data_IF_109746482303
#
_entry.id   IF_109746482303
#
_cell.length_a   1.000
_cell.length_b   1.000
_cell.length_c   1.000
_cell.angle_alpha   90.00
_cell.angle_beta   90.00
_cell.angle_gamma   90.00
#
_symmetry.space_group_name_H-M   'P 1'
#
loop_
_entity.id
_entity.type
_entity.pdbx_description
1 polymer ?
#
# COMPACT_ATOMS: atom_id res chain seq x y z
N UNK A 1 14.92 -10.42 5.19
CA UNK A 1 14.68 -9.40 3.62
C UNK A 1 13.24 -8.49 4.05
N UNK A 2 12.80 -8.11 5.01
CA UNK A 2 11.60 -7.39 5.77
C UNK A 2 11.98 -5.92 5.86
N UNK A 3 13.00 -5.42 6.23
CA UNK A 3 13.62 -3.92 6.08
C UNK A 3 13.31 -3.08 4.88
N UNK A 4 13.68 -3.52 3.57
CA UNK A 4 13.74 -3.01 2.49
C UNK A 4 12.18 -2.10 1.88
N UNK A 5 11.66 -3.24 2.13
CA UNK A 5 10.00 -3.05 1.94
C UNK A 5 9.21 -2.23 2.81
N UNK A 6 9.81 -2.14 4.02
CA UNK A 6 8.97 -1.66 5.17
C UNK A 6 9.61 0.29 5.21
N UNK A 7 10.78 0.15 4.50
CA UNK A 7 10.99 1.55 4.45
C UNK A 7 10.92 2.69 3.33
N UNK A 8 10.52 1.35 1.91
CA UNK A 8 9.86 2.39 1.31
C UNK A 8 8.41 2.70 1.49
N UNK A 9 7.70 1.72 2.25
CA UNK A 9 6.26 1.93 2.92
C UNK A 9 6.40 3.09 3.45
N UNK A 10 7.12 3.57 4.46
CA UNK A 10 7.12 4.63 5.49
C UNK A 10 7.38 5.68 4.43
N UNK A 11 8.33 5.93 3.35
CA UNK A 11 8.82 7.09 2.49
C UNK A 11 7.27 7.34 1.86
N UNK A 12 6.64 6.36 1.25
CA UNK A 12 5.48 6.45 0.38
C UNK A 12 4.39 7.39 1.58
N UNK A 13 4.34 6.93 2.54
CA UNK A 13 3.33 7.37 3.56
C UNK A 13 3.61 8.58 3.54
N UNK A 14 4.87 8.90 3.76
CA UNK A 14 5.47 10.13 4.41
C UNK A 14 5.33 11.20 3.29
N UNK A 15 4.93 11.23 2.09
CA UNK A 15 4.62 11.91 0.84
C UNK A 15 3.65 11.94 0.52
N UNK A 16 2.47 11.09 1.34
CA UNK A 16 0.67 11.34 0.67
C UNK A 16 0.59 11.88 1.84
N UNK A 17 0.55 11.53 3.32
CA UNK A 17 -0.06 11.89 4.21
C UNK A 17 0.58 12.60 5.20
N UNK A 18 -0.35 13.71 6.08
CA UNK A 18 0.50 14.45 7.61
C UNK A 18 1.64 13.41 7.89
N UNK A 19 2.59 14.00 8.74
CA UNK A 19 3.57 13.05 9.13
C UNK A 19 3.12 12.96 10.99
N UNK A 20 1.83 13.40 11.15
CA UNK A 20 1.12 12.75 12.64
C UNK A 20 0.63 11.84 12.65
N UNK A 21 -0.10 11.29 11.22
CA UNK A 21 -0.87 10.17 11.08
C UNK A 21 0.23 9.01 10.02
N UNK A 22 1.50 9.20 9.89
CA UNK A 22 2.45 8.36 9.06
C UNK A 22 2.56 7.11 9.96
N UNK A 23 2.49 6.95 11.52
CA UNK A 23 2.48 5.85 11.94
C UNK A 23 1.38 4.92 12.25
N UNK A 24 0.16 5.68 12.10
CA UNK A 24 -1.26 5.24 12.23
C UNK A 24 -1.04 4.48 10.60
N UNK A 25 -0.83 5.20 9.40
CA UNK A 25 -1.24 4.54 8.11
C UNK A 25 -0.63 3.29 8.15
N UNK A 26 0.95 3.33 9.06
CA UNK A 26 2.06 1.95 8.23
C UNK A 26 1.42 1.35 9.46
N UNK A 27 1.09 1.15 10.77
CA UNK A 27 0.63 0.28 11.44
C UNK A 27 -1.11 -0.85 10.64
N UNK A 28 -1.69 0.36 10.18
CA UNK A 28 -2.72 0.02 9.14
C UNK A 28 -2.79 -1.09 8.34
N UNK A 29 -1.94 -0.69 7.15
CA UNK A 29 -1.03 -1.79 6.14
C UNK A 29 -0.38 -2.81 6.58
N UNK A 30 0.59 -2.44 7.72
CA UNK A 30 1.61 -3.65 8.02
C UNK A 30 0.29 -4.79 8.90
N UNK A 31 -0.56 -4.40 9.70
CA UNK A 31 -1.63 -5.27 10.77
C UNK A 31 -2.07 -6.08 9.97
N UNK A 32 -2.68 -5.24 9.00
CA UNK A 32 -4.25 -5.10 8.20
C UNK A 32 -4.36 -5.35 7.32
N UNK A 33 -3.11 -5.04 6.44
CA UNK A 33 -3.05 -5.42 4.62
C UNK A 33 -1.82 -5.93 4.29
N UNK A 34 -1.04 -7.10 5.14
CA UNK A 34 -0.36 -7.26 5.07
C UNK A 34 -0.35 -9.09 4.83
N UNK A 35 0.44 -9.79 6.28
CA UNK A 35 0.26 -11.40 5.72
C UNK A 35 -1.12 -12.18 5.99
N UNK A 36 -1.94 -10.91 6.97
CA UNK A 36 -3.25 -11.72 7.09
C UNK A 36 -4.55 -11.28 5.44
N UNK A 37 -3.85 -11.39 4.84
CA UNK A 37 -4.68 -11.24 3.37
C UNK A 37 -4.97 -12.53 3.01
N UNK A 38 -6.05 -13.18 2.20
CA UNK A 38 -6.10 -14.31 1.43
C UNK A 38 -5.61 -14.44 0.73
N UNK A 39 -5.18 -15.89 0.32
CA UNK A 39 -4.18 -16.19 -0.71
C UNK A 39 -3.13 -15.59 -1.38
N UNK A 40 -2.96 -14.14 -1.08
CA UNK A 40 -1.67 -13.37 -1.31
C UNK A 40 -0.30 -14.57 -1.06
N UNK A 41 0.18 -14.93 -2.07
CA UNK A 41 1.53 -15.86 -2.11
C UNK A 41 2.57 -14.61 -1.88
N UNK A 42 2.93 -13.94 -0.93
CA UNK A 42 4.29 -13.32 -0.75
C UNK A 42 4.30 -11.89 -1.58
N UNK A 43 2.83 -11.48 -2.03
CA UNK A 43 2.90 -10.48 -2.16
C UNK A 43 1.58 -8.81 -2.23
N UNK A 44 2.23 -9.02 -0.79
CA UNK A 44 1.07 -8.27 0.19
C UNK A 44 1.71 -6.98 0.05
N UNK A 45 3.15 -6.53 -0.38
CA UNK A 45 3.87 -5.08 -0.53
C UNK A 45 3.19 -4.42 -1.64
N UNK A 46 2.79 -4.90 -2.90
CA UNK A 46 2.18 -4.37 -4.07
C UNK A 46 0.39 -4.12 -3.78
N UNK A 47 0.19 -4.54 -2.67
CA UNK A 47 -1.19 -4.42 -1.74
C UNK A 47 -1.07 -3.35 -1.77
N UNK A 48 -0.31 -3.43 -0.30
CA UNK A 48 0.08 -2.40 0.79
C UNK A 48 0.24 -0.89 -0.30
N UNK A 49 1.29 -0.96 -1.23
CA UNK A 49 1.22 0.02 -2.09
C UNK A 49 -0.19 0.45 -3.22
N UNK A 50 -1.14 -0.23 -3.44
CA UNK A 50 -2.27 -0.53 -3.90
C UNK A 50 -2.99 0.75 -3.18
N UNK A 51 -3.78 0.27 -1.99
CA UNK A 51 -3.80 0.63 -1.13
C UNK A 51 -3.75 2.22 -0.07
N UNK A 52 -2.51 2.06 -0.43
CA UNK A 52 -1.72 3.70 -0.47
C UNK A 52 -1.91 4.77 -1.59
N UNK A 53 -1.94 4.72 -2.59
CA UNK A 53 -2.04 5.27 -4.01
C UNK A 53 -3.64 5.13 -4.07
N UNK A 54 -4.65 4.28 -4.15
CA UNK A 54 -5.89 4.45 -3.92
C UNK A 54 -6.23 5.44 -2.96
N UNK A 55 -5.51 5.49 -1.61
CA UNK A 55 -6.40 6.23 -0.49
C UNK A 55 -5.88 7.56 -0.99
N UNK A 56 -5.09 8.35 -1.85
CA UNK A 56 -4.81 9.62 -2.10
C UNK A 56 -4.42 10.56 -0.89
N UNK A 57 -3.96 10.05 0.16
CA UNK A 57 -3.37 10.66 1.63
C UNK A 57 -4.55 10.68 2.60
N UNK A 58 -5.67 10.57 2.22
CA UNK A 58 -6.75 10.25 2.84
C UNK A 58 -6.95 9.08 3.86
N UNK A 59 -6.83 9.27 5.33
CA UNK A 59 -6.94 7.68 6.20
C UNK A 59 -7.67 7.05 6.42
N UNK A 60 -9.31 7.75 6.03
CA UNK A 60 -10.38 7.56 6.46
C UNK A 60 -10.79 6.40 4.79
N UNK A 61 -10.07 7.15 3.87
CA UNK A 61 -10.42 6.00 2.52
C UNK A 61 -9.24 5.25 2.35
N UNK A 62 -8.16 4.79 2.95
CA UNK A 62 -6.95 4.13 3.22
C UNK A 62 -7.98 3.10 4.37
N UNK A 63 -8.42 3.22 5.17
CA UNK A 63 -9.31 2.06 6.41
C UNK A 63 -10.24 1.41 5.18
N UNK A 64 -11.32 2.24 4.51
CA UNK A 64 -12.14 1.37 3.80
C UNK A 64 -11.00 0.49 2.43
N UNK A 65 -10.17 1.03 2.03
CA UNK A 65 -9.53 0.34 0.97
C UNK A 65 -9.00 -0.91 1.27
N UNK A 66 -8.38 -1.05 2.60
CA UNK A 66 -7.80 -2.18 3.54
C UNK A 66 -9.14 -3.15 3.70
N UNK A 67 -10.54 -2.76 4.27
CA UNK A 67 -10.87 -3.11 4.65
C UNK A 67 -11.44 -4.12 3.49
N UNK A 68 -11.71 -3.46 2.02
CA UNK A 68 -11.84 -4.20 0.63
C UNK A 68 -10.91 -4.96 0.30
N UNK A 69 -9.49 -4.65 0.85
CA UNK A 69 -8.18 -5.78 0.65
C UNK A 69 -8.71 -7.17 0.74
N UNK A 70 -9.64 -7.34 2.35
CA UNK A 70 -9.24 -8.42 2.51
C UNK A 70 -10.44 -9.40 2.19
N UNK A 71 -11.44 -8.78 1.59
CA UNK A 71 -12.30 -9.51 0.79
C UNK A 71 -12.15 -9.62 -0.80
N UNK A 72 -11.22 -8.87 -1.63
CA UNK A 72 -10.71 -9.04 -2.72
C UNK A 72 -9.21 -8.13 -3.04
N UNK A 73 -8.20 -8.24 -2.65
CA UNK A 73 -7.28 -7.88 -3.41
C UNK A 73 -6.89 -7.02 -4.63
N UNK A 74 -7.51 -8.56 -5.45
CA UNK A 74 -7.09 -8.52 -6.38
C UNK A 74 -7.57 -7.31 -7.18
N UNK A 75 -8.75 -6.24 -7.02
CA UNK A 75 -9.65 -5.21 -7.36
C UNK A 75 -9.37 -4.41 -6.94
N UNK A 76 -8.30 -4.43 -5.95
CA UNK A 76 -7.55 -3.17 -5.76
C UNK A 76 -5.91 -2.48 -6.55
N UNK A 77 -5.54 -3.84 -6.56
CA UNK A 77 -4.51 -3.88 -7.80
C UNK A 77 -4.95 -3.65 -8.93
N UNK A 78 -6.08 -3.88 -9.50
CA UNK A 78 -6.77 -3.75 -10.43
C UNK A 78 -7.05 -2.18 -10.75
N UNK A 79 -7.47 -1.31 -9.40
CA UNK A 79 -7.74 -0.33 -9.55
C UNK A 79 -6.80 0.57 -9.14
N UNK A 80 -5.72 0.38 -8.52
CA UNK A 80 -4.43 1.24 -8.20
C UNK A 80 -3.50 0.91 -9.80
N UNK A 81 -3.65 -0.32 -10.49
CA UNK A 81 -3.22 0.00 -12.31
C UNK A 81 -1.82 -0.83 -12.00
N UNK A 82 -1.98 -1.73 -10.43
CA UNK A 82 -0.86 -2.88 -9.91
C UNK A 82 -0.85 -4.43 -10.62
N UNK A 83 -1.79 -4.83 -11.52
CA UNK A 83 -2.09 -5.94 -12.20
C UNK A 83 -1.63 -6.14 -13.37
N UNK A 84 -0.53 -5.52 -13.96
CA UNK A 84 -0.19 -5.58 -15.47
C UNK A 84 1.38 -6.77 -15.11
N UNK A 85 2.12 -6.35 -14.21
CA UNK A 85 3.29 -6.84 -13.48
C UNK A 85 3.45 -6.58 -11.96
N UNK A 86 4.40 -7.69 -11.65
CA UNK A 86 5.13 -7.52 -10.61
C UNK A 86 5.32 -6.38 -9.51
N UNK A 87 6.10 -5.41 -10.77
CA UNK A 87 7.50 -4.14 -10.15
C UNK A 87 6.39 -2.57 -10.00
N UNK A 88 5.21 -2.80 -10.76
CA UNK A 88 3.92 -1.76 -11.04
C UNK A 88 4.12 -0.41 -10.03
N UNK A 89 4.35 -1.16 -8.80
CA UNK A 89 3.84 -0.13 -7.59
C UNK A 89 5.53 0.17 -7.47
N UNK A 90 6.49 -0.64 -7.68
CA UNK A 90 8.34 0.37 -7.41
C UNK A 90 8.08 1.56 -8.40
N UNK A 91 7.86 1.22 -9.54
CA UNK A 91 7.74 2.27 -10.77
C UNK A 91 7.21 3.75 -10.34
N UNK A 92 5.68 3.35 -9.85
CA UNK A 92 4.81 4.02 -8.70
C UNK A 92 5.72 5.06 -7.84
N UNK A 93 6.46 4.32 -6.79
CA UNK A 93 7.33 4.95 -5.84
C UNK A 93 8.13 5.51 -6.29
N UNK A 94 9.14 5.07 -7.55
CA UNK A 94 9.85 6.08 -8.27
C UNK A 94 9.47 7.30 -8.95
N UNK A 95 8.63 7.63 -9.28
CA UNK A 95 7.55 8.61 -9.82
C UNK A 95 7.24 9.49 -8.51
N UNK A 96 6.88 8.74 -7.34
CA UNK A 96 6.30 9.58 -5.77
C UNK A 96 7.28 10.34 -5.63
N UNK A 97 9.03 9.70 -5.67
CA UNK A 97 9.90 10.27 -4.68
C UNK A 97 10.36 11.02 -5.56
N UNK A 98 10.59 11.46 -7.14
CA UNK A 98 11.03 12.03 -7.65
C UNK A 98 10.20 13.61 -7.91
N UNK A 99 8.74 13.52 -7.34
CA UNK A 99 7.91 14.51 -7.32
C UNK A 99 8.04 15.66 -5.99
#
# INVERSE_FOLDING_TARGET
MEFESSNKLRTAAQRLFDRSVVDDVLKLLVNECGENLPLVANNFERVQFAALKLSDGDITRLKLLVNDAKNDWRDLLVAAGFHRAVDEHMRWFENLCQA
#
